data_IF_543098769016
#
_entry.id   IF_543098769016
#
_cell.length_a   1.000
_cell.length_b   1.000
_cell.length_c   1.000
_cell.angle_alpha   90.00
_cell.angle_beta   90.00
_cell.angle_gamma   90.00
#
_symmetry.space_group_name_H-M   'P 1'
#
loop_
_entity.id
_entity.type
_entity.pdbx_description
1 polymer ?
#
# COMPACT_ATOMS: atom_id res chain seq x y z
N UNK A 1 -19.48 -4.00 -6.44
CA UNK A 1 -19.26 -3.13 -5.55
C UNK A 1 -18.13 -3.11 -4.42
N UNK A 2 -17.34 -2.81 -5.01
CA UNK A 2 -15.77 -2.67 -4.43
C UNK A 2 -15.84 -2.83 -2.39
N UNK A 3 -15.60 -3.53 -1.78
CA UNK A 3 -15.69 -3.30 -0.21
C UNK A 3 -14.26 -2.80 -0.14
N UNK A 4 -14.68 -1.42 1.09
CA UNK A 4 -13.53 -0.70 1.24
C UNK A 4 -12.52 -1.27 2.06
N UNK A 5 -12.96 -1.97 3.04
CA UNK A 5 -12.29 -3.20 3.71
C UNK A 5 -12.95 -4.25 4.67
N UNK A 6 -11.94 -4.97 5.06
CA UNK A 6 -12.60 -6.35 5.20
C UNK A 6 -11.47 -6.06 7.05
N UNK A 7 -12.36 -6.85 7.94
CA UNK A 7 -12.03 -7.35 9.62
C UNK A 7 -11.42 -8.32 9.38
N UNK A 8 -10.23 -8.25 9.61
CA UNK A 8 -9.11 -9.22 9.89
C UNK A 8 -8.77 -9.83 11.17
N UNK A 9 -8.67 -9.28 12.13
CA UNK A 9 -8.71 -9.18 13.29
C UNK A 9 -10.08 -10.38 14.35
N UNK A 10 -10.06 -11.17 15.66
CA UNK A 10 -11.20 -11.90 15.81
C UNK A 10 -11.61 -10.67 17.16
N UNK A 11 -11.19 -10.06 17.14
CA UNK A 11 -11.38 -8.90 18.71
C UNK A 11 -12.50 -8.45 17.96
N UNK A 12 -13.75 -7.31 19.12
CA UNK A 12 -13.80 -6.31 18.83
C UNK A 12 -13.13 -4.85 17.98
N UNK A 13 -13.64 -4.52 17.46
CA UNK A 13 -12.99 -3.47 16.69
C UNK A 13 -14.29 -2.09 16.24
N UNK A 14 -14.13 -1.16 16.64
CA UNK A 14 -14.84 0.17 16.27
C UNK A 14 -15.63 -0.53 14.86
N UNK A 15 -16.64 0.47 14.23
CA UNK A 15 -17.39 0.38 12.67
C UNK A 15 -16.45 1.09 12.59
N UNK A 16 -16.38 0.63 10.95
CA UNK A 16 -15.11 1.02 9.57
C UNK A 16 -15.64 2.43 9.40
N UNK A 17 -16.41 3.24 9.26
CA UNK A 17 -17.28 4.36 9.36
C UNK A 17 -16.70 5.64 10.30
N UNK A 18 -16.21 4.81 11.33
CA UNK A 18 -15.19 5.77 12.29
C UNK A 18 -13.76 5.82 11.78
N UNK A 19 -13.50 5.24 10.84
CA UNK A 19 -12.23 5.42 10.05
C UNK A 19 -12.31 6.34 8.75
N UNK A 20 -13.38 6.68 8.32
CA UNK A 20 -13.54 7.43 7.22
C UNK A 20 -12.97 8.68 7.40
N UNK A 21 -12.08 9.92 8.43
CA UNK A 21 -11.26 10.48 7.98
C UNK A 21 -9.85 10.01 8.23
N UNK A 22 -9.60 9.00 8.34
CA UNK A 22 -7.78 8.21 7.71
C UNK A 22 -7.80 7.75 6.21
N UNK A 23 -6.54 8.92 6.06
CA UNK A 23 -5.91 8.41 4.31
C UNK A 23 -6.15 7.08 4.21
N UNK A 24 -6.03 6.05 4.42
CA UNK A 24 -6.13 4.65 3.71
C UNK A 24 -7.36 4.69 3.59
N UNK A 25 -8.72 4.93 4.44
CA UNK A 25 -9.87 5.08 3.95
C UNK A 25 -10.61 6.01 2.60
N UNK A 26 -10.25 7.31 2.67
CA UNK A 26 -10.02 8.47 1.63
C UNK A 26 -9.45 7.82 0.40
N UNK A 27 -8.24 7.13 0.32
CA UNK A 27 -7.70 7.02 -0.76
C UNK A 27 -8.13 5.26 -1.33
N UNK A 28 -8.83 4.60 -0.33
CA UNK A 28 -9.28 3.01 -1.14
C UNK A 28 -11.01 3.66 -1.69
N UNK A 29 -11.95 4.43 -1.14
CA UNK A 29 -12.76 5.25 -1.47
C UNK A 29 -12.84 5.75 -2.69
N UNK A 30 -11.39 6.92 -2.82
CA UNK A 30 -11.67 7.40 -3.69
C UNK A 30 -10.92 6.46 -5.39
N UNK A 31 -10.37 5.48 -5.24
CA UNK A 31 -9.98 4.79 -5.96
C UNK A 31 -11.37 3.48 -6.42
N UNK A 32 -11.92 3.24 -5.51
CA UNK A 32 -13.48 3.13 -6.03
C UNK A 32 -14.30 3.78 -6.52
N UNK A 33 -14.43 4.63 -6.42
CA UNK A 33 -15.06 5.80 -7.44
C UNK A 33 -14.75 6.12 -8.23
N UNK A 34 -13.57 5.45 -9.01
CA UNK A 34 -12.14 5.77 -10.19
C UNK A 34 -11.36 6.93 -10.46
N UNK A 35 -11.26 7.47 -9.24
CA UNK A 35 -10.63 8.55 -8.91
C UNK A 35 -8.88 8.62 -8.95
N UNK A 36 -8.26 9.19 -9.38
CA UNK A 36 -6.88 8.90 -9.50
C UNK A 36 -6.27 9.10 -7.98
N UNK A 37 -4.53 9.03 -7.99
CA UNK A 37 -3.58 8.93 -6.86
C UNK A 37 -2.52 10.05 -7.45
N UNK A 38 -2.55 11.11 -6.30
CA UNK A 38 -1.30 11.96 -6.53
C UNK A 38 -0.24 11.19 -6.30
N UNK A 39 1.22 11.87 -6.61
CA UNK A 39 2.45 11.60 -6.42
C UNK A 39 2.32 10.87 -4.94
N UNK A 40 2.35 12.36 -4.21
CA UNK A 40 2.33 11.69 -2.52
C UNK A 40 1.47 10.62 -2.07
N UNK A 41 0.51 10.45 -2.96
CA UNK A 41 -0.52 9.35 -2.28
C UNK A 41 0.39 8.19 -2.28
N UNK A 42 0.81 8.30 -4.03
CA UNK A 42 1.54 6.82 -4.53
C UNK A 42 2.82 6.38 -3.84
N UNK A 43 3.25 7.54 -3.21
CA UNK A 43 4.76 7.07 -2.65
C UNK A 43 3.31 6.61 -1.23
N UNK A 44 2.84 7.28 -0.59
CA UNK A 44 2.36 7.01 0.66
C UNK A 44 1.59 5.01 0.77
N UNK A 45 1.40 5.09 -0.39
CA UNK A 45 0.52 3.93 -0.39
C UNK A 45 1.78 2.70 -0.64
N UNK A 46 2.73 3.26 -1.55
CA UNK A 46 3.67 2.16 -1.81
C UNK A 46 4.43 1.71 -0.29
N UNK A 47 4.97 2.82 0.68
CA UNK A 47 5.57 3.03 1.80
C UNK A 47 4.91 2.25 2.89
N UNK A 48 3.76 2.78 3.01
CA UNK A 48 2.64 1.89 4.47
C UNK A 48 2.34 0.25 3.65
N UNK A 49 2.15 -0.28 2.77
CA UNK A 49 2.00 -1.39 2.29
C UNK A 49 3.44 -2.40 2.59
N UNK A 50 4.66 -1.60 2.18
CA UNK A 50 5.62 -2.33 2.47
C UNK A 50 5.94 -2.81 3.70
N UNK A 51 6.11 -1.18 4.84
CA UNK A 51 6.17 -0.99 6.31
C UNK A 51 5.61 -1.76 6.85
N UNK A 52 4.54 -3.19 6.81
CA UNK A 52 3.79 -3.40 7.69
C UNK A 52 4.20 -5.46 7.89
N UNK A 53 3.43 -5.81 9.54
CA UNK A 53 3.74 -7.34 9.02
C UNK A 53 3.17 -8.00 8.64
N UNK A 54 1.74 -7.16 8.56
CA UNK A 54 0.52 -8.45 8.07
C UNK A 54 -0.16 -8.84 6.59
N UNK A 55 0.45 -7.82 5.83
CA UNK A 55 0.08 -7.55 4.28
C UNK A 55 1.33 -7.25 3.18
N UNK A 56 1.33 -8.04 1.92
CA UNK A 56 2.14 -6.96 1.20
C UNK A 56 1.31 -6.22 0.04
N UNK A 57 -0.52 -6.63 0.18
CA UNK A 57 -1.54 -6.18 -0.79
C UNK A 57 -2.26 -4.74 -0.28
N UNK A 58 -1.98 -4.78 1.29
CA UNK A 58 -2.89 -3.90 1.99
C UNK A 58 -2.42 -3.25 3.21
N UNK A 59 -3.35 -1.98 3.48
CA UNK A 59 -2.74 -1.35 4.43
C UNK A 59 -3.45 -1.73 5.62
N UNK A 60 -2.90 -2.68 6.55
CA UNK A 60 -4.13 -2.78 8.25
C UNK A 60 -4.13 -1.10 8.81
N UNK A 61 -5.61 -0.73 9.32
CA UNK A 61 -5.30 -0.17 10.29
C UNK A 61 -6.97 -0.07 10.88
N UNK A 62 -6.11 -0.58 12.48
CA UNK A 62 -7.34 -0.74 13.55
C UNK A 62 -8.20 -2.09 13.51
N UNK A 63 -7.54 -2.75 12.98
CA UNK A 63 -8.00 -4.67 12.86
C UNK A 63 -8.50 -4.60 11.38
N UNK A 64 -8.86 -3.39 10.69
CA UNK A 64 -9.03 -3.18 8.87
C UNK A 64 -8.13 -3.24 8.33
N UNK A 65 -8.09 -4.10 7.20
CA UNK A 65 -7.33 -4.53 5.82
C UNK A 65 -7.77 -3.74 4.56
N UNK A 66 -7.32 -2.69 4.50
CA UNK A 66 -7.54 -1.89 2.96
C UNK A 66 -6.87 -2.05 2.05
N UNK A 67 -7.17 -2.92 0.89
CA UNK A 67 -6.71 -3.77 -0.06
C UNK A 67 -6.41 -2.73 -1.39
N UNK A 68 -5.14 -2.51 -1.48
CA UNK A 68 -4.64 -1.85 -3.00
C UNK A 68 -4.20 -2.43 -4.05
N UNK A 69 -4.41 -3.98 -3.72
CA UNK A 69 -3.66 -4.61 -5.22
C UNK A 69 -3.72 -4.06 -6.43
N UNK A 70 -4.89 -3.57 -6.62
CA UNK A 70 -5.66 -2.94 -8.09
C UNK A 70 -4.91 -1.64 -8.50
N UNK A 71 -3.71 -1.23 -7.64
CA UNK A 71 -2.57 -0.05 -8.11
C UNK A 71 -1.71 -0.59 -7.99
N UNK A 72 -1.61 -1.63 -7.17
CA UNK A 72 -0.05 -2.37 -6.67
C UNK A 72 0.92 -3.47 -7.73
N UNK A 73 1.89 -3.16 -8.65
CA UNK A 73 2.70 -4.06 -9.45
C UNK A 73 3.70 -4.19 -8.22
N UNK A 74 4.67 -5.53 -8.63
CA UNK A 74 5.64 -6.01 -8.05
C UNK A 74 6.85 -5.71 -8.64
N UNK A 75 8.00 -5.34 -7.80
CA UNK A 75 9.16 -5.02 -7.99
C UNK A 75 10.27 -6.07 -7.19
N UNK A 76 11.25 -6.16 -8.42
CA UNK A 76 12.31 -6.38 -7.26
C UNK A 76 13.58 -5.59 -8.03
N UNK A 77 14.01 -5.26 -6.30
CA UNK A 77 14.89 -4.39 -6.50
C UNK A 77 16.55 -4.91 -6.07
N UNK A 78 17.36 -4.34 -6.65
CA UNK A 78 18.66 -5.14 -6.59
C UNK A 78 19.47 -3.87 -5.68
N UNK A 79 19.96 -4.05 -4.20
CA UNK A 79 20.52 -2.80 -3.27
C UNK A 79 21.59 -3.78 -2.90
N UNK A 80 22.63 -3.77 -2.69
CA UNK A 80 24.06 -3.83 -1.77
C UNK A 80 24.31 -5.24 -2.31
N UNK A 81 24.12 -5.98 -3.58
CA UNK A 81 24.43 -7.16 -4.14
C UNK A 81 23.08 -7.92 -3.29
N UNK A 82 21.86 -7.46 -2.47
CA UNK A 82 20.66 -8.33 -2.05
C UNK A 82 19.88 -8.20 -3.55
N UNK A 83 18.87 -9.03 -3.36
CA UNK A 83 17.54 -8.68 -4.21
C UNK A 83 16.30 -8.68 -3.43
N UNK A 84 15.58 -7.91 -3.45
CA UNK A 84 14.47 -8.01 -2.33
C UNK A 84 13.08 -7.82 -3.37
N UNK A 85 12.10 -8.25 -2.77
CA UNK A 85 10.62 -8.16 -3.63
C UNK A 85 9.91 -7.43 -2.75
N UNK A 86 9.22 -5.73 -3.68
CA UNK A 86 8.61 -5.05 -3.11
C UNK A 86 7.40 -5.07 -4.00
N UNK A 87 5.77 -4.28 -3.30
CA UNK A 87 5.34 -4.08 -3.80
C UNK A 87 4.81 -2.64 -4.11
N UNK A 88 4.21 -1.92 -5.18
CA UNK A 88 4.51 -0.18 -5.07
C UNK A 88 3.38 0.35 -6.56
N UNK A 89 3.03 1.20 -6.52
CA UNK A 89 2.09 1.73 -7.30
C UNK A 89 3.14 1.62 -8.60
N UNK A 90 4.24 2.72 -8.20
CA UNK A 90 4.84 2.41 -9.49
C UNK A 90 6.73 2.71 -8.45
N UNK A 91 7.87 3.00 -10.00
CA UNK A 91 9.44 2.69 -10.12
C UNK A 91 9.63 3.48 -9.35
N UNK A 92 9.01 4.89 -9.29
CA UNK A 92 9.54 6.11 -9.12
C UNK A 92 8.94 6.10 -6.99
N UNK A 93 8.02 5.69 -6.70
CA UNK A 93 7.40 5.52 -5.24
C UNK A 93 8.36 4.24 -4.34
N UNK A 94 8.68 3.12 -5.46
CA UNK A 94 9.45 2.29 -5.20
C UNK A 94 10.69 3.21 -4.98
N UNK A 95 11.17 3.63 -5.20
CA UNK A 95 12.54 4.31 -5.51
C UNK A 95 12.66 5.84 -4.15
N UNK A 96 11.63 6.39 -3.83
CA UNK A 96 10.98 7.50 -2.92
C UNK A 96 10.94 6.51 -1.34
N UNK A 97 10.95 5.38 -1.53
CA UNK A 97 10.53 4.36 -0.54
C UNK A 97 11.93 4.08 0.09
N UNK A 98 12.76 3.76 -0.66
CA UNK A 98 14.68 3.22 -0.31
C UNK A 98 15.31 4.53 -0.01
N UNK A 99 16.04 4.08 0.97
CA UNK A 99 17.40 4.60 1.46
C UNK A 99 18.28 4.37 0.48
N UNK A 100 19.70 5.47 0.34
CA UNK A 100 20.61 5.05 -0.60
C UNK A 100 20.96 4.58 -1.94
N UNK A 101 21.85 4.12 -2.39
CA UNK A 101 22.31 3.68 -3.52
C UNK A 101 21.30 2.17 -4.04
N UNK A 102 20.35 2.71 -5.08
CA UNK A 102 19.76 1.60 -5.33
C UNK A 102 20.43 1.03 -6.86
N UNK A 103 20.64 -0.62 -7.23
CA UNK A 103 21.58 -0.57 -8.84
C UNK A 103 20.42 -0.59 -9.69
N UNK A 104 19.46 -1.68 -9.10
CA UNK A 104 18.58 -1.72 -10.32
C UNK A 104 17.26 -2.09 -9.53
N UNK A 105 16.14 -1.62 -10.37
CA UNK A 105 14.56 -1.78 -10.30
C UNK A 105 14.08 -2.32 -11.47
N UNK A 106 13.33 -3.94 -10.90
CA UNK A 106 12.76 -4.20 -12.02
C UNK A 106 10.98 -4.42 -11.85
N UNK A 107 10.45 -4.25 -12.98
CA UNK A 107 8.70 -4.56 -12.99
C UNK A 107 8.39 -5.87 -13.27
N UNK A 108 7.86 -6.84 -12.55
CA UNK A 108 7.72 -8.14 -12.89
C UNK A 108 6.43 -8.24 -14.21
#
# INVERSE_FOLDING_TARGET
>A
MNQIAYKFVSWDVPALESLAGSKAYILRKRLNDGGTLTREEKDWITREVNHNTYFKDSIPLLGYRFNFVDVLKTFVVKQYGHYTEYKGVDKTSIRSMLYGRVERIVEL
#
